data_IF_830185367985
#
_entry.id   IF_830185367985
#
_cell.length_a   1.000
_cell.length_b   1.000
_cell.length_c   1.000
_cell.angle_alpha   90.00
_cell.angle_beta   90.00
_cell.angle_gamma   90.00
#
_symmetry.space_group_name_H-M   'P 1'
#
loop_
_entity.id
_entity.type
_entity.pdbx_description
1 polymer ?
#
# COMPACT_ATOMS: atom_id res chain seq x y z
N UNK A 1 -4.04 -14.60 11.48
CA UNK A 1 -3.74 -13.58 10.37
C UNK A 1 -2.24 -13.76 10.16
N UNK A 2 -1.09 -14.99 11.26
CA UNK A 2 0.10 -14.80 10.53
C UNK A 2 0.17 -15.65 10.06
N UNK A 3 -0.34 -17.02 9.40
CA UNK A 3 0.21 -17.92 8.64
C UNK A 3 -0.10 -17.62 7.02
N UNK A 4 -1.01 -17.19 6.50
CA UNK A 4 -0.93 -17.15 5.22
C UNK A 4 0.20 -15.95 4.45
N UNK A 5 0.65 -15.37 5.65
CA UNK A 5 1.29 -14.43 4.80
C UNK A 5 2.68 -15.00 4.17
N UNK A 6 3.67 -16.22 5.42
CA UNK A 6 4.51 -16.53 5.09
C UNK A 6 4.86 -17.66 3.95
N UNK A 7 3.68 -17.89 3.57
CA UNK A 7 3.40 -18.82 2.08
C UNK A 7 3.57 -18.15 0.84
N UNK A 8 3.23 -16.72 1.09
CA UNK A 8 2.57 -16.18 -0.21
C UNK A 8 4.57 -16.04 -1.19
N UNK A 9 4.64 -16.23 -2.13
CA UNK A 9 5.87 -15.90 -2.86
C UNK A 9 5.15 -14.58 -3.55
N UNK A 10 5.77 -13.97 -3.35
CA UNK A 10 5.17 -12.27 -4.28
C UNK A 10 5.59 -12.73 -5.88
N UNK A 11 4.52 -12.79 -6.41
CA UNK A 11 4.68 -12.91 -8.12
C UNK A 11 5.17 -11.60 -8.62
N UNK A 12 6.16 -11.99 -9.33
CA UNK A 12 7.07 -11.24 -10.39
C UNK A 12 6.71 -10.37 -11.12
N UNK A 13 5.55 -10.68 -11.76
CA UNK A 13 4.53 -9.45 -12.19
C UNK A 13 3.86 -8.24 -11.51
N UNK A 14 4.05 -8.39 -10.18
CA UNK A 14 3.06 -7.25 -9.43
C UNK A 14 4.29 -6.03 -8.98
N UNK A 15 5.17 -6.56 -8.76
CA UNK A 15 6.90 -5.70 -8.29
C UNK A 15 6.92 -4.22 -9.00
N UNK A 16 6.75 -4.56 -10.39
CA UNK A 16 6.85 -3.37 -11.17
C UNK A 16 5.61 -2.09 -10.73
N UNK A 17 4.49 -2.33 -10.49
CA UNK A 17 3.85 -1.49 -10.09
C UNK A 17 3.97 -0.86 -8.63
N UNK A 18 3.97 -1.39 -7.60
CA UNK A 18 4.26 -1.11 -6.00
C UNK A 18 5.38 0.17 -6.24
N UNK A 19 6.19 -0.23 -7.29
CA UNK A 19 7.29 0.70 -7.23
C UNK A 19 7.33 2.02 -7.66
N UNK A 20 5.99 2.64 -8.27
CA UNK A 20 5.28 3.83 -8.82
C UNK A 20 4.30 4.31 -7.46
N UNK A 21 3.89 3.89 -6.93
CA UNK A 21 3.42 4.61 -5.34
C UNK A 21 4.07 4.70 -4.75
N UNK A 22 5.17 4.14 -4.56
CA UNK A 22 6.25 4.42 -3.99
C UNK A 22 7.44 5.79 -3.97
N UNK A 23 7.81 5.87 -5.34
CA UNK A 23 8.14 6.93 -5.89
C UNK A 23 7.53 8.20 -6.14
N UNK A 24 5.75 8.54 -5.84
CA UNK A 24 5.20 9.92 -6.22
C UNK A 24 5.41 10.68 -4.48
N UNK A 25 5.63 9.43 -3.46
CA UNK A 25 5.67 10.26 -2.03
C UNK A 25 6.84 10.13 -1.56
N UNK A 26 7.58 9.39 -2.57
CA UNK A 26 9.30 9.58 -1.75
C UNK A 26 10.26 9.98 -2.96
N UNK A 27 10.00 11.21 -3.50
CA UNK A 27 10.46 12.26 -4.57
C UNK A 27 11.42 13.32 -3.74
N UNK A 28 11.93 13.08 -2.26
CA UNK A 28 12.82 13.54 -1.93
C UNK A 28 13.93 13.00 -1.11
N UNK A 29 14.19 12.08 -1.19
CA UNK A 29 15.58 11.01 -0.71
C UNK A 29 16.03 9.91 -0.90
N UNK A 30 16.80 9.48 -1.74
CA UNK A 30 17.30 7.86 -1.76
C UNK A 30 17.31 7.27 -2.77
N UNK A 31 17.69 7.77 -3.97
CA UNK A 31 18.17 6.67 -5.01
C UNK A 31 18.02 5.06 -4.38
N UNK A 32 17.80 4.23 -5.12
CA UNK A 32 17.49 2.60 -5.17
C UNK A 32 16.59 2.61 -3.85
N UNK A 33 15.50 1.79 -4.31
CA UNK A 33 14.62 1.04 -3.76
C UNK A 33 14.82 -0.84 -4.45
N UNK A 34 15.54 -1.73 -3.18
CA UNK A 34 15.79 -2.77 -3.93
C UNK A 34 14.21 -3.40 -3.83
N UNK A 35 13.80 -4.48 -4.74
CA UNK A 35 12.32 -5.07 -4.17
C UNK A 35 12.01 -5.23 -2.81
N UNK A 36 10.93 -4.58 -2.36
CA UNK A 36 10.50 -4.04 -0.96
C UNK A 36 10.03 -6.07 -0.06
N UNK A 37 11.02 -6.60 0.27
CA UNK A 37 10.27 -7.95 1.21
C UNK A 37 9.48 -7.51 2.45
N UNK A 38 8.46 -8.74 2.17
CA UNK A 38 7.60 -8.34 3.42
C UNK A 38 8.30 -7.90 4.75
N UNK A 39 9.39 -8.21 5.09
CA UNK A 39 10.29 -7.91 6.10
C UNK A 39 10.48 -6.23 6.57
N UNK A 40 10.98 -5.43 5.36
CA UNK A 40 11.24 -4.97 4.78
C UNK A 40 9.67 -3.27 5.10
N UNK A 41 8.41 -4.28 4.55
CA UNK A 41 7.33 -3.57 4.73
C UNK A 41 6.86 -3.44 6.47
N UNK A 42 7.37 -4.36 6.85
CA UNK A 42 6.84 -4.68 8.02
C UNK A 42 8.03 -3.69 9.01
N UNK A 43 8.84 -3.76 8.82
CA UNK A 43 9.85 -2.43 9.30
C UNK A 43 9.42 -1.30 9.31
N UNK A 44 9.32 -0.95 8.43
CA UNK A 44 8.72 0.35 7.70
C UNK A 44 7.21 0.96 8.33
N UNK A 45 6.56 0.07 8.58
CA UNK A 45 5.02 0.65 9.25
C UNK A 45 4.70 1.33 10.74
N UNK A 46 5.95 0.58 11.90
CA UNK A 46 5.45 1.53 12.90
C UNK A 46 6.75 2.72 12.84
N UNK A 47 7.65 2.65 11.96
CA UNK A 47 8.30 3.74 12.37
C UNK A 47 7.29 5.15 12.01
N UNK A 48 7.82 5.87 13.00
CA UNK A 48 6.56 7.44 12.19
C UNK A 48 7.57 8.68 12.15
N UNK A 49 7.25 8.87 10.79
CA UNK A 49 8.10 10.07 10.61
C UNK A 49 7.45 11.47 10.20
N UNK A 50 7.78 12.77 10.67
CA UNK A 50 6.67 14.17 10.46
C UNK A 50 6.10 13.96 9.07
N UNK A 51 6.58 13.65 8.14
CA UNK A 51 5.76 13.68 6.38
C UNK A 51 4.78 12.66 6.48
N UNK A 52 5.02 11.23 7.33
CA UNK A 52 4.61 9.90 7.25
C UNK A 52 4.19 9.19 8.24
N UNK A 53 2.63 9.93 9.06
CA UNK A 53 2.52 9.22 10.56
C UNK A 53 2.19 7.87 9.84
N UNK A 54 2.25 6.69 11.25
CA UNK A 54 2.81 5.36 11.20
C UNK A 54 1.07 4.94 11.01
N UNK A 55 0.09 5.72 11.14
CA UNK A 55 -1.42 5.31 10.93
C UNK A 55 -1.42 5.71 9.59
N UNK A 56 -1.32 6.73 8.78
CA UNK A 56 -1.17 6.58 7.14
C UNK A 56 -0.46 5.51 6.36
N UNK A 57 0.60 5.23 6.89
CA UNK A 57 1.50 3.79 6.29
C UNK A 57 0.73 2.45 6.57
N UNK A 58 -0.04 2.46 7.54
CA UNK A 58 -1.03 1.33 8.25
C UNK A 58 -1.59 1.18 6.72
N UNK A 59 -2.72 2.65 6.68
CA UNK A 59 -3.69 2.28 5.92
C UNK A 59 -3.01 2.09 4.46
N UNK A 60 -2.01 2.49 3.86
CA UNK A 60 -1.46 2.36 2.43
C UNK A 60 -0.46 0.86 2.68
N UNK A 61 -0.26 0.30 3.78
CA UNK A 61 0.18 -1.38 3.65
C UNK A 61 -1.27 -2.03 3.63
N UNK A 62 -2.11 -1.42 4.97
CA UNK A 62 -3.29 -2.93 4.78
C UNK A 62 -4.14 -2.34 3.58
N UNK A 63 -3.88 -1.41 2.33
CA UNK A 63 -4.76 -1.28 1.24
C UNK A 63 -4.45 -1.80 0.04
N UNK A 64 -2.67 -1.69 0.42
CA UNK A 64 -1.67 -2.86 -0.38
C UNK A 64 -2.03 -4.22 -0.34
N UNK A 65 -2.09 -4.61 1.04
CA UNK A 65 -1.82 -6.18 0.93
C UNK A 65 -3.29 -6.79 0.79
N UNK A 66 -4.47 -6.03 0.61
CA UNK A 66 -5.75 -6.07 0.35
C UNK A 66 -5.97 -6.35 -0.83
N UNK A 67 -5.49 -5.33 -2.05
CA UNK A 67 -5.86 -5.42 -3.12
C UNK A 67 -4.61 -6.92 -3.81
N UNK A 68 -3.50 -6.84 -3.52
CA UNK A 68 -2.35 -8.02 -3.79
C UNK A 68 -3.14 -9.33 -3.57
N UNK A 69 -3.81 -9.49 -2.27
CA UNK A 69 -5.14 -10.51 -2.13
C UNK A 69 -5.91 -10.81 -2.90
N UNK A 70 -6.62 -10.11 -3.26
CA UNK A 70 -7.42 -9.91 -3.73
C UNK A 70 -7.15 -10.35 -5.54
N UNK A 71 -5.94 -9.54 -5.83
CA UNK A 71 -5.44 -9.67 -7.18
C UNK A 71 -5.05 -11.38 -7.26
N UNK A 72 -4.25 -11.52 -6.49
CA UNK A 72 -3.95 -13.17 -6.80
C UNK A 72 -5.49 -13.92 -6.66
N UNK A 73 -5.59 -13.92 -5.90
CA UNK A 73 -7.41 -14.73 -5.63
C UNK A 73 -8.19 -14.41 -7.17
N UNK A 74 -8.10 -13.20 -7.47
CA UNK A 74 -9.09 -12.89 -8.86
C UNK A 74 -7.96 -13.54 -9.97
N UNK A 75 -7.18 -14.04 -10.15
CA UNK A 75 -6.20 -14.91 -11.14
C UNK A 75 -6.40 -16.44 -10.81
N UNK A 76 -6.65 -16.86 -9.62
CA UNK A 76 -7.37 -18.32 -9.29
C UNK A 76 -8.31 -18.81 -9.93
N UNK A 77 -9.35 -17.89 -9.26
CA UNK A 77 -10.80 -18.04 -8.99
C UNK A 77 -11.44 -17.17 -10.64
N UNK A 78 -10.94 -16.35 -10.97
CA UNK A 78 -11.80 -15.39 -12.01
C UNK A 78 -10.27 -15.36 -13.33
N UNK A 79 -11.14 -15.07 -14.44
CA UNK A 79 -10.19 -15.18 -15.89
C UNK A 79 -9.11 -13.84 -15.78
N UNK A 80 -7.89 -13.77 -15.00
CA UNK A 80 -6.74 -13.74 -14.84
C UNK A 80 -6.45 -11.85 -14.30
N UNK A 81 -5.47 -11.26 -14.70
CA UNK A 81 -4.97 -10.17 -13.78
C UNK A 81 -6.01 -8.91 -14.37
N UNK A 82 -6.01 -7.81 -13.61
CA UNK A 82 -6.27 -6.40 -13.75
C UNK A 82 -5.02 -5.31 -13.63
N UNK A 83 -5.70 -4.85 -14.86
CA UNK A 83 -4.21 -3.60 -14.92
C UNK A 83 -3.87 -3.03 -13.92
N UNK A 84 -2.79 -3.24 -13.60
CA UNK A 84 -1.77 -2.70 -12.51
C UNK A 84 -2.29 -1.15 -12.25
N UNK A 85 -2.76 -0.10 -13.38
CA UNK A 85 -3.16 1.21 -13.33
C UNK A 85 -4.45 1.32 -12.24
N UNK A 86 -5.26 0.35 -12.60
CA UNK A 86 -6.73 -0.08 -12.30
C UNK A 86 -6.23 -0.64 -10.05
N UNK A 87 -5.29 -1.70 -10.30
CA UNK A 87 -4.77 -1.34 -8.94
C UNK A 87 -4.70 -0.74 -7.95
N UNK A 88 -3.84 0.51 -8.76
CA UNK A 88 -3.36 1.60 -8.23
C UNK A 88 -4.10 2.49 -7.65
N UNK A 89 -5.77 3.10 -8.35
CA UNK A 89 -6.70 3.64 -8.52
C UNK A 89 -7.94 3.05 -7.48
N UNK A 90 -7.48 1.87 -7.20
CA UNK A 90 -8.39 1.02 -6.23
C UNK A 90 -7.48 1.33 -4.86
N UNK A 91 -6.35 1.04 -4.40
CA UNK A 91 -5.56 1.75 -3.44
C UNK A 91 -5.79 3.22 -3.02
N UNK A 92 -5.62 3.95 -4.02
CA UNK A 92 -5.69 5.19 -3.82
C UNK A 92 -7.20 5.69 -3.41
N UNK A 93 -8.11 5.14 -3.89
CA UNK A 93 -9.60 4.80 -3.59
C UNK A 93 -9.81 4.70 -1.91
N UNK A 94 -9.20 3.06 -1.67
CA UNK A 94 -9.53 2.61 -0.59
C UNK A 94 -9.16 3.37 0.78
N UNK A 95 -7.60 4.24 -0.03
CA UNK A 95 -6.96 5.05 1.38
C UNK A 95 -7.82 6.27 2.10
N UNK A 96 -8.53 7.03 0.51
CA UNK A 96 -9.44 7.76 0.62
C UNK A 96 -10.21 7.84 1.34
N UNK A 97 -10.76 6.70 0.98
CA UNK A 97 -12.32 6.18 1.57
C UNK A 97 -12.30 5.94 2.77
N UNK A 98 -11.35 5.49 3.42
CA UNK A 98 -10.64 5.01 4.88
C UNK A 98 -11.13 6.18 5.12
N UNK A 99 -9.88 6.95 4.94
CA UNK A 99 -9.48 8.26 5.61
C UNK A 99 -10.61 9.65 5.80
N UNK A 100 -11.75 9.09 4.80
CA UNK A 100 -13.02 9.71 4.63
C UNK A 100 -14.10 9.19 5.89
N UNK A 101 -13.96 8.24 5.64
CA UNK A 101 -14.87 7.57 6.73
C UNK A 101 -15.11 8.09 8.50
N UNK A 102 -13.41 8.05 8.66
CA UNK A 102 -12.50 8.37 10.10
C UNK A 102 -12.77 9.74 10.63
N UNK A 103 -12.45 10.97 9.33
CA UNK A 103 -12.37 12.11 9.42
C UNK A 103 -12.71 12.81 10.46
N UNK A 104 -13.62 12.30 11.16
CA UNK A 104 -14.15 12.90 12.34
C UNK A 104 -12.96 12.58 13.95
N UNK A 105 -12.13 11.73 13.59
CA UNK A 105 -11.13 11.03 14.13
C UNK A 105 -9.89 12.57 14.44
N UNK A 106 -9.63 12.89 15.42
CA UNK A 106 -8.32 13.94 15.22
C UNK A 106 -7.32 13.38 14.59
N UNK A 107 -6.93 11.77 14.46
CA UNK A 107 -5.81 11.40 13.89
C UNK A 107 -5.78 11.36 12.20
N UNK A 108 -7.28 11.35 12.02
CA UNK A 108 -7.05 11.32 10.42
C UNK A 108 -7.67 12.69 9.90
N UNK A 109 -8.18 13.54 10.87
CA UNK A 109 -7.87 15.09 9.93
C UNK A 109 -6.62 14.92 9.11
N UNK A 110 -5.72 15.25 9.43
CA UNK A 110 -4.53 15.40 8.81
C UNK A 110 -4.30 14.68 7.69
N UNK A 111 -4.81 13.41 7.78
CA UNK A 111 -4.06 12.19 6.53
C UNK A 111 -4.40 12.56 5.60
N UNK A 112 -5.40 13.38 4.78
CA UNK A 112 -6.31 13.12 3.59
C UNK A 112 -5.29 14.57 2.72
N UNK A 113 -4.79 15.19 3.37
CA UNK A 113 -3.73 16.45 3.16
C UNK A 113 -2.73 15.86 3.05
N UNK A 114 -1.69 14.95 3.71
CA UNK A 114 -0.72 14.58 3.99
C UNK A 114 -0.55 13.28 2.35
N UNK A 115 -1.81 12.46 2.36
CA UNK A 115 -1.76 11.51 1.43
C UNK A 115 -2.09 12.11 -0.29
N UNK A 116 -2.74 13.60 -0.22
CA UNK A 116 -2.90 14.01 -2.03
C UNK A 116 -1.84 14.78 -2.12
N UNK A 117 -0.74 15.60 -0.81
CA UNK A 117 0.31 16.19 -1.15
C UNK A 117 1.49 15.67 -1.61
#
# INVERSE_FOLDING_TARGET
MKLWMRSMPIPSLILTGIQKIISVSIASRYQKLPLLSWEELLSWIPVSTAPAPSTLKKLAAQSLIYNVWRQRNAAVHLSGFVPIQTIFNSIDRDIRNTITARRHRRKFTPLMQLWIR
#
